data_IF_228157489306
#
_entry.id   IF_228157489306
#
_cell.length_a   1.000
_cell.length_b   1.000
_cell.length_c   1.000
_cell.angle_alpha   90.00
_cell.angle_beta   90.00
_cell.angle_gamma   90.00
#
_symmetry.space_group_name_H-M   'P 1'
#
loop_
_entity.id
_entity.type
_entity.pdbx_description
1 polymer ?
#
# COMPACT_ATOMS: atom_id res chain seq x y z
N UNK A 1 47.99 -52.34 1.63
CA UNK A 1 48.13 -53.38 2.31
C UNK A 1 46.73 -53.43 3.12
N UNK A 2 46.10 -54.39 3.23
CA UNK A 2 44.95 -54.88 4.44
C UNK A 2 44.80 -54.08 5.06
N UNK A 3 43.23 -54.29 5.90
CA UNK A 3 41.90 -55.07 5.86
C UNK A 3 40.78 -53.58 5.88
N UNK A 4 39.83 -54.08 5.06
CA UNK A 4 38.80 -54.96 5.62
C UNK A 4 38.17 -55.21 7.38
N UNK A 5 36.65 -55.02 7.25
CA UNK A 5 35.83 -55.34 8.13
C UNK A 5 34.57 -54.57 8.33
N UNK A 6 33.36 -54.44 7.54
CA UNK A 6 32.36 -55.60 7.85
C UNK A 6 31.73 -55.49 9.85
N UNK A 7 30.72 -55.15 9.25
CA UNK A 7 29.71 -55.33 10.22
C UNK A 7 28.27 -54.70 9.68
N UNK A 8 27.44 -55.81 9.43
CA UNK A 8 25.70 -54.97 8.86
C UNK A 8 25.33 -55.77 10.42
N UNK A 9 24.39 -54.33 10.58
CA UNK A 9 23.14 -54.57 11.45
C UNK A 9 21.80 -54.48 11.15
N UNK A 10 20.79 -54.50 11.26
CA UNK A 10 19.98 -54.24 11.51
C UNK A 10 18.87 -52.75 11.13
N UNK A 11 18.08 -53.48 9.98
CA UNK A 11 16.41 -52.33 9.70
C UNK A 11 15.69 -52.93 11.63
N UNK A 12 14.75 -51.60 12.01
CA UNK A 12 13.54 -52.44 11.74
C UNK A 12 12.60 -51.08 11.22
N UNK A 13 11.51 -51.61 10.41
CA UNK A 13 10.58 -50.97 9.24
C UNK A 13 9.53 -50.30 10.97
N UNK A 14 9.99 -48.98 10.11
CA UNK A 14 9.29 -47.75 11.27
C UNK A 14 7.73 -47.22 10.47
N UNK A 15 6.96 -48.05 10.91
CA UNK A 15 5.39 -47.64 10.27
C UNK A 15 5.49 -46.25 10.26
N UNK A 16 5.76 -46.07 9.03
CA UNK A 16 4.89 -44.66 8.75
C UNK A 16 3.38 -44.22 8.93
N UNK A 17 2.56 -43.94 9.83
CA UNK A 17 1.43 -43.95 10.12
C UNK A 17 1.11 -42.57 8.96
N UNK A 18 0.15 -42.77 7.85
CA UNK A 18 -0.36 -41.93 7.38
C UNK A 18 -1.30 -41.21 7.92
N UNK A 19 -1.13 -40.60 9.16
CA UNK A 19 -1.73 -39.40 9.77
C UNK A 19 -2.59 -38.52 8.28
N UNK A 20 -3.68 -38.67 7.61
CA UNK A 20 -4.62 -37.85 6.72
C UNK A 20 -5.05 -37.36 7.34
N UNK A 21 -4.57 -36.30 8.10
CA UNK A 21 -5.35 -34.81 8.68
C UNK A 21 -5.69 -34.36 7.33
N UNK A 22 -6.99 -34.38 7.48
CA UNK A 22 -7.92 -33.45 6.86
C UNK A 22 -8.46 -32.47 7.68
N UNK A 23 -6.91 -31.59 7.01
CA UNK A 23 -7.64 -30.48 6.96
C UNK A 23 -8.76 -29.84 6.64
N UNK A 24 -9.18 -29.57 7.20
CA UNK A 24 -10.68 -28.88 7.73
C UNK A 24 -10.61 -27.63 6.88
N UNK A 25 -11.59 -27.33 5.75
CA UNK A 25 -11.19 -25.67 4.83
C UNK A 25 -11.49 -24.72 6.00
N UNK A 26 -10.18 -24.13 6.08
CA UNK A 26 -10.73 -23.01 7.17
C UNK A 26 -11.72 -22.24 6.33
N UNK A 27 -12.81 -21.87 6.72
CA UNK A 27 -13.87 -20.79 6.18
C UNK A 27 -13.29 -19.94 5.84
N UNK A 28 -13.26 -19.53 4.28
CA UNK A 28 -13.18 -17.87 3.95
C UNK A 28 -14.17 -17.33 4.02
N UNK A 29 -13.99 -16.21 5.06
CA UNK A 29 -15.14 -15.34 5.93
C UNK A 29 -14.91 -14.43 4.44
N UNK A 30 -16.38 -14.20 3.43
CA UNK A 30 -16.04 -12.87 2.03
C UNK A 30 -15.81 -11.86 3.60
N UNK A 31 -15.37 -10.90 2.94
CA UNK A 31 -15.08 -9.44 3.89
C UNK A 31 -15.84 -9.09 3.95
N UNK A 32 -16.26 -8.49 5.09
CA UNK A 32 -17.31 -7.70 5.17
C UNK A 32 -16.78 -5.83 4.97
N UNK A 33 -18.01 -5.16 4.08
CA UNK A 33 -17.81 -3.87 3.96
C UNK A 33 -17.01 -2.99 4.61
N UNK A 34 -16.97 -2.78 6.23
CA UNK A 34 -16.43 -2.97 7.36
C UNK A 34 -14.81 -3.03 7.13
N UNK A 35 -14.76 -4.14 7.15
CA UNK A 35 -13.36 -4.53 7.02
C UNK A 35 -12.63 -4.56 5.69
N UNK A 36 -13.37 -4.04 4.94
CA UNK A 36 -12.79 -3.36 4.03
C UNK A 36 -12.31 -2.13 4.06
N UNK A 37 -13.47 -0.75 4.62
CA UNK A 37 -12.54 0.43 5.11
C UNK A 37 -11.41 0.08 5.57
N UNK A 38 -11.67 -0.70 6.80
CA UNK A 38 -10.46 -0.47 7.75
C UNK A 38 -9.30 -1.15 7.27
N UNK A 39 -9.04 -2.13 6.34
CA UNK A 39 -8.24 -2.48 5.48
C UNK A 39 -7.66 -1.68 4.44
N UNK A 40 -8.22 -0.81 3.89
CA UNK A 40 -7.87 0.22 2.74
C UNK A 40 -7.33 1.78 4.08
N UNK A 41 -8.15 2.11 4.96
CA UNK A 41 -7.80 3.20 5.71
C UNK A 41 -6.07 2.93 6.27
N UNK A 42 -6.07 1.78 6.68
CA UNK A 42 -4.67 1.11 7.51
C UNK A 42 -3.48 0.96 6.71
N UNK A 43 -3.58 0.49 5.07
CA UNK A 43 -3.36 0.72 3.92
C UNK A 43 -2.45 1.90 3.94
N UNK A 44 -3.74 3.27 3.60
CA UNK A 44 -3.20 4.52 2.95
C UNK A 44 -2.37 5.17 4.35
N UNK A 45 -2.47 4.83 5.89
CA UNK A 45 -2.11 5.14 7.26
C UNK A 45 -0.76 4.87 6.86
N UNK A 46 -0.14 3.83 6.53
CA UNK A 46 1.03 2.95 6.44
C UNK A 46 1.72 3.41 4.76
N UNK A 47 0.93 3.28 4.05
CA UNK A 47 1.77 4.28 2.47
C UNK A 47 2.33 5.47 2.84
N UNK A 48 0.96 6.13 3.39
CA UNK A 48 1.22 7.89 3.61
C UNK A 48 2.74 7.99 5.01
N UNK A 49 2.78 7.24 5.64
CA UNK A 49 4.10 7.07 6.15
C UNK A 49 5.45 7.04 5.37
N UNK A 50 4.99 6.04 4.66
CA UNK A 50 6.40 5.89 3.66
C UNK A 50 6.50 6.85 2.82
N UNK A 51 5.56 7.31 2.33
CA UNK A 51 5.71 8.29 1.11
C UNK A 51 6.06 10.31 1.97
N UNK A 52 5.50 10.00 3.45
CA UNK A 52 6.44 11.23 3.49
C UNK A 52 7.89 11.56 3.88
N UNK A 53 8.39 10.42 3.85
CA UNK A 53 9.59 10.71 3.52
C UNK A 53 10.62 9.70 2.83
N UNK A 54 10.02 9.75 2.12
CA UNK A 54 10.41 8.81 0.71
C UNK A 54 10.87 9.67 -0.42
N UNK A 55 10.98 11.09 -0.55
CA UNK A 55 10.99 11.90 -0.98
C UNK A 55 12.28 12.67 -0.57
N UNK A 56 12.82 12.27 0.59
CA UNK A 56 14.20 12.32 0.97
C UNK A 56 15.35 11.40 -0.14
N UNK A 57 15.00 10.67 -0.74
CA UNK A 57 15.64 9.75 -1.73
C UNK A 57 15.37 9.75 -3.02
N UNK A 58 14.04 9.41 -3.25
CA UNK A 58 13.10 9.84 -4.78
C UNK A 58 12.71 10.98 -4.79
N UNK A 59 12.29 11.16 -5.90
CA UNK A 59 11.60 12.37 -6.25
C UNK A 59 10.31 12.31 -5.77
N UNK A 60 9.84 13.34 -6.02
CA UNK A 60 8.10 13.94 -5.50
C UNK A 60 7.10 12.89 -6.44
N UNK A 61 7.22 12.79 -7.55
CA UNK A 61 6.57 12.49 -8.57
C UNK A 61 6.68 10.72 -8.51
N UNK A 62 7.32 10.22 -8.27
CA UNK A 62 7.99 9.03 -7.88
C UNK A 62 7.10 8.58 -6.97
N UNK A 63 7.64 9.36 -5.45
CA UNK A 63 7.13 8.67 -4.64
C UNK A 63 5.57 8.88 -4.79
N UNK A 64 4.41 10.02 -5.18
CA UNK A 64 3.32 9.40 -5.47
C UNK A 64 2.86 8.42 -6.47
N UNK A 65 3.50 8.20 -7.62
CA UNK A 65 3.69 6.81 -8.24
C UNK A 65 3.47 5.68 -7.13
N UNK A 66 4.13 5.88 -6.35
CA UNK A 66 4.85 4.58 -5.68
C UNK A 66 3.69 4.20 -4.71
N UNK A 67 3.12 5.44 -4.25
CA UNK A 67 1.84 5.46 -2.89
C UNK A 67 0.74 5.03 -3.71
N UNK A 68 -0.01 5.77 -5.25
CA UNK A 68 -0.45 5.69 -5.50
C UNK A 68 -1.00 4.10 -6.06
N UNK A 69 0.37 3.25 -6.89
CA UNK A 69 0.33 1.92 -7.07
C UNK A 69 0.61 1.45 -6.31
N UNK A 70 0.89 0.86 -4.84
CA UNK A 70 0.79 0.65 -3.51
C UNK A 70 -0.66 0.38 -3.47
N UNK A 71 -1.67 1.33 -3.85
CA UNK A 71 -3.03 1.23 -3.15
C UNK A 71 -3.73 0.55 -4.14
N UNK A 72 -3.79 0.83 -5.36
CA UNK A 72 -4.12 0.28 -6.07
C UNK A 72 -4.06 -1.37 -6.65
N UNK A 73 -2.70 -1.43 -6.19
CA UNK A 73 -2.81 -3.52 -5.85
C UNK A 73 -3.81 -4.11 -5.20
N UNK A 74 -4.85 -3.29 -4.42
CA UNK A 74 -5.58 -4.10 -3.13
C UNK A 74 -7.27 -4.30 -4.08
N UNK A 75 -7.78 -4.75 -3.22
CA UNK A 75 -9.69 -4.62 -4.16
C UNK A 75 -10.47 -3.95 -3.41
N UNK A 76 -11.48 -3.22 -4.12
CA UNK A 76 -12.09 -2.87 -3.43
C UNK A 76 -13.63 -2.96 -3.70
N UNK A 77 -13.58 -4.22 -4.52
CA UNK A 77 -14.90 -4.63 -4.60
C UNK A 77 -15.77 -5.08 -3.62
N UNK A 78 -15.67 -5.45 -1.97
CA UNK A 78 -16.28 -5.39 -0.59
C UNK A 78 -16.31 -4.20 -0.27
N UNK A 79 -15.94 -2.67 -0.33
CA UNK A 79 -15.77 -1.64 -0.12
C UNK A 79 -17.23 -1.15 -0.69
N UNK A 80 -18.10 -0.41 -0.28
CA UNK A 80 -19.65 0.07 0.22
C UNK A 80 -18.98 1.01 -1.49
N UNK A 81 -20.08 1.43 -2.24
CA UNK A 81 -20.09 1.91 -3.24
C UNK A 81 -19.50 3.88 -2.97
N UNK A 82 -20.27 4.32 -1.67
CA UNK A 82 -19.89 5.42 -1.64
C UNK A 82 -18.55 5.73 -1.26
N UNK A 83 -17.75 4.96 -0.23
CA UNK A 83 -16.82 4.48 -0.09
C UNK A 83 -15.84 4.71 -1.06
N UNK A 84 -15.95 3.68 -2.11
CA UNK A 84 -15.12 3.36 -3.06
C UNK A 84 -14.73 4.07 -3.93
N UNK A 85 -15.74 5.16 -4.66
CA UNK A 85 -16.35 6.25 -5.18
C UNK A 85 -15.20 7.54 -4.94
N UNK A 86 -15.49 7.75 -3.65
CA UNK A 86 -14.87 8.76 -2.53
C UNK A 86 -13.18 8.90 -2.83
N UNK A 87 -12.75 7.58 -1.99
CA UNK A 87 -11.76 6.58 -2.12
C UNK A 87 -10.84 6.75 -3.80
N UNK A 88 -11.66 6.34 -4.42
CA UNK A 88 -10.99 6.68 -6.25
C UNK A 88 -10.77 8.00 -6.22
N UNK A 89 -11.16 8.68 -6.02
CA UNK A 89 -11.41 10.57 -6.02
C UNK A 89 -10.28 10.51 -5.53
N UNK A 90 -10.20 10.48 -4.41
CA UNK A 90 -8.83 10.77 -3.65
C UNK A 90 -7.41 10.15 -4.65
N UNK A 91 -7.48 9.41 -4.70
CA UNK A 91 -6.57 8.75 -5.31
C UNK A 91 -6.25 9.11 -6.71
N UNK A 92 -7.16 9.78 -7.70
CA UNK A 92 -6.94 10.13 -8.75
C UNK A 92 -6.26 11.82 -8.40
N UNK A 93 -6.96 12.67 -6.92
CA UNK A 93 -6.09 13.79 -6.79
C UNK A 93 -4.61 13.94 -6.44
N UNK A 94 -4.53 12.82 -5.97
CA UNK A 94 -2.62 12.53 -6.15
C UNK A 94 -2.37 12.20 -7.31
N UNK A 95 -2.45 11.53 -8.27
CA UNK A 95 -2.44 10.68 -9.54
C UNK A 95 -2.03 12.72 -10.50
N UNK A 96 -3.13 13.33 -10.04
CA UNK A 96 -3.39 14.59 -11.10
C UNK A 96 -2.36 15.66 -10.43
N UNK A 97 -1.63 15.60 -9.08
CA UNK A 97 -0.86 16.20 -8.92
C UNK A 97 0.69 16.22 -9.76
N UNK A 98 0.76 14.76 -10.26
CA UNK A 98 2.14 13.92 -10.74
C UNK A 98 2.55 15.23 -12.09
N UNK A 99 2.07 15.37 -13.13
CA UNK A 99 2.58 16.50 -13.65
C UNK A 99 2.99 17.72 -13.77
N UNK A 100 2.41 18.15 -12.35
CA UNK A 100 2.96 19.43 -12.05
C UNK A 100 4.22 18.97 -11.21
N UNK A 101 4.05 18.24 -10.20
CA UNK A 101 5.28 18.01 -9.39
C UNK A 101 6.94 17.22 -10.22
N UNK A 102 6.52 16.70 -11.29
CA UNK A 102 7.37 16.52 -12.32
C UNK A 102 7.92 17.23 -12.57
N UNK A 103 7.91 18.18 -12.66
CA UNK A 103 8.26 19.97 -13.52
C UNK A 103 9.34 19.95 -11.87
N UNK A 104 9.27 19.82 -10.78
CA UNK A 104 9.97 19.46 -10.08
C UNK A 104 10.63 18.24 -9.09
N UNK A 105 11.36 17.98 -10.26
CA UNK A 105 11.98 16.53 -9.59
C UNK A 105 13.27 16.93 -9.24
N UNK A 106 13.80 18.02 -9.16
CA UNK A 106 15.01 17.91 -8.45
C UNK A 106 14.88 18.25 -6.89
N UNK A 107 13.47 18.39 -6.69
CA UNK A 107 12.97 18.49 -5.48
C UNK A 107 13.42 17.19 -4.47
N UNK A 108 13.83 17.54 -3.19
CA UNK A 108 14.12 16.41 -2.13
C UNK A 108 13.94 17.06 -0.25
N UNK A 109 13.52 16.13 0.42
CA UNK A 109 13.00 16.21 1.53
C UNK A 109 12.14 15.82 2.12
N UNK A 110 11.47 15.29 3.17
CA UNK A 110 10.50 15.83 3.75
C UNK A 110 8.70 16.21 2.78
N UNK A 111 7.99 15.21 2.18
CA UNK A 111 6.79 16.07 1.68
C UNK A 111 6.08 16.95 1.93
N UNK A 112 5.59 17.28 3.35
CA UNK A 112 5.04 18.52 4.18
C UNK A 112 6.05 19.20 3.76
N UNK A 113 7.66 19.56 3.97
CA UNK A 113 8.20 20.78 4.12
C UNK A 113 8.80 21.15 1.91
N UNK A 114 8.44 20.10 1.47
CA UNK A 114 8.33 20.36 -0.14
C UNK A 114 7.33 21.12 -0.57
N UNK A 115 5.93 20.70 -0.10
CA UNK A 115 4.50 21.37 0.06
C UNK A 115 4.40 22.93 0.61
N UNK A 116 5.26 22.85 2.03
CA UNK A 116 5.67 24.38 2.09
C UNK A 116 6.16 25.36 0.93
N UNK A 117 7.66 24.59 0.65
CA UNK A 117 8.19 25.21 -0.70
C UNK A 117 7.27 25.69 -1.67
N UNK A 118 6.50 24.46 -2.35
CA UNK A 118 6.07 24.92 -3.55
C UNK A 118 4.53 25.68 -3.14
N UNK A 119 4.13 26.08 -2.14
CA UNK A 119 3.17 27.12 -1.67
C UNK A 119 3.58 28.26 -1.41
N UNK A 120 4.88 28.50 -1.23
CA UNK A 120 5.76 29.70 -1.47
C UNK A 120 6.34 30.01 -2.26
N UNK A 121 6.15 29.25 -3.74
CA UNK A 121 7.04 29.04 -4.50
C UNK A 121 6.60 30.10 -6.06
N UNK A 122 7.22 30.48 -6.98
CA UNK A 122 6.84 31.01 -8.02
C UNK A 122 5.64 30.06 -8.61
N UNK A 123 5.35 29.03 -8.87
CA UNK A 123 4.48 27.72 -9.32
C UNK A 123 3.21 27.61 -8.42
N UNK A 124 3.31 28.40 -7.12
CA UNK A 124 1.83 28.37 -6.24
C UNK A 124 1.00 28.30 -6.63
N UNK A 125 0.57 29.19 -7.33
CA UNK A 125 -0.89 29.58 -8.02
C UNK A 125 -1.09 28.21 -8.60
N UNK A 126 -0.38 27.71 -9.06
CA UNK A 126 -1.09 26.18 -9.55
C UNK A 126 -0.75 24.89 -8.60
N UNK A 127 0.33 25.10 -7.59
CA UNK A 127 0.11 24.06 -6.80
C UNK A 127 -0.90 23.83 -5.57
N UNK A 128 -1.24 25.03 -5.13
CA UNK A 128 -2.53 25.05 -4.05
C UNK A 128 -3.68 24.42 -4.34
N UNK A 129 -4.42 25.18 -5.21
CA UNK A 129 -5.44 23.82 -6.32
C UNK A 129 -5.30 22.45 -6.16
N UNK A 130 -4.03 21.88 -6.55
CA UNK A 130 -4.19 21.05 -6.55
C UNK A 130 -3.99 19.86 -5.26
N UNK A 131 -2.87 20.73 -4.40
CA UNK A 131 -3.28 20.35 -2.70
C UNK A 131 -4.43 20.45 -2.12
N UNK A 132 -5.22 22.01 -2.39
CA UNK A 132 -6.67 21.49 -2.14
C UNK A 132 -7.76 20.67 -2.30
N UNK A 133 -7.30 20.10 -4.06
CA UNK A 133 -8.27 18.92 -3.93
C UNK A 133 -8.00 17.17 -3.52
N UNK A 134 -6.73 17.23 -2.96
CA UNK A 134 -6.39 16.09 -2.34
C UNK A 134 -7.35 16.26 -0.86
N UNK A 135 -7.03 17.70 -0.30
CA UNK A 135 -7.70 17.58 0.99
C UNK A 135 -9.06 17.74 0.92
N UNK A 136 -10.17 17.93 0.02
CA UNK A 136 -11.46 18.27 -0.48
C UNK A 136 -12.06 16.88 -0.77
N UNK A 137 -11.07 16.01 -1.39
CA UNK A 137 -11.32 14.48 -1.87
C UNK A 137 -11.05 13.31 -0.22
N UNK A 138 -10.49 13.76 0.60
CA UNK A 138 -10.31 13.11 1.79
C UNK A 138 -11.44 13.20 2.63
N UNK A 139 -12.21 14.59 2.71
CA UNK A 139 -12.85 15.04 3.51
C UNK A 139 -14.31 14.01 2.96
N UNK A 140 -14.13 13.56 1.76
CA UNK A 140 -15.74 12.79 1.19
C UNK A 140 -14.87 11.55 1.04
N UNK A 141 -13.68 11.48 1.71
CA UNK A 141 -13.53 9.46 2.24
C UNK A 141 -14.27 9.76 3.26
N UNK A 142 -14.00 10.43 4.31
CA UNK A 142 -14.33 10.54 5.86
C UNK A 142 -15.74 10.52 5.83
N UNK A 143 -16.49 11.52 4.66
CA UNK A 143 -17.44 11.23 4.98
C UNK A 143 -18.53 9.98 4.88
N UNK A 144 -17.54 9.07 3.96
CA UNK A 144 -18.37 8.18 3.16
C UNK A 144 -17.89 6.66 3.94
N UNK A 145 -17.20 7.06 5.61
CA UNK A 145 -16.85 5.83 6.62
C UNK A 145 -17.89 5.96 7.37
N UNK A 146 -19.08 6.93 7.62
CA UNK A 146 -20.18 7.03 8.65
C UNK A 146 -21.26 6.11 7.93
#
# INVERSE_FOLDING_TARGET
MKRKNLTVWFLPLGICALLATCKTPIPHSTPTPESCIQHLIALDDSLGHIRNHACETISLAQTIRNYTDGINKHDFRSCPPDFTRAFTRHLQAWIDMIPFVEKHNDLRGEMHVLFEQLEKGPDAATFIPLLRNVWDTWAEVEAAMK
#
